data_IF_548327141989
#
_entry.id   IF_548327141989
#
_cell.length_a   1.000
_cell.length_b   1.000
_cell.length_c   1.000
_cell.angle_alpha   90.00
_cell.angle_beta   90.00
_cell.angle_gamma   90.00
#
_symmetry.space_group_name_H-M   'P 1'
#
loop_
_entity.id
_entity.type
_entity.pdbx_description
1 polymer ?
#
# COMPACT_ATOMS: atom_id res chain seq x y z
N UNK A 1 -33.27 -16.74 -3.57
CA UNK A 1 -33.07 -16.07 -3.66
C UNK A 1 -31.31 -15.84 -3.88
N UNK A 2 -30.67 -15.10 -4.49
CA UNK A 2 -28.76 -15.38 -4.97
C UNK A 2 -28.83 -14.42 -3.51
N UNK A 3 -27.77 -15.18 -2.95
CA UNK A 3 -27.02 -14.00 -1.92
C UNK A 3 -25.56 -13.80 -3.12
N UNK A 4 -25.67 -12.06 -2.95
CA UNK A 4 -24.55 -11.76 -3.08
C UNK A 4 -23.09 -11.59 -2.34
N UNK A 5 -22.22 -12.76 -2.75
CA UNK A 5 -20.91 -13.22 -2.14
C UNK A 5 -20.33 -12.49 -3.04
N UNK A 6 -19.79 -10.98 -2.07
CA UNK A 6 -19.34 -9.89 -2.55
C UNK A 6 -18.01 -10.83 -3.28
N UNK A 7 -17.35 -10.64 -4.28
CA UNK A 7 -16.17 -11.60 -5.57
C UNK A 7 -14.83 -10.80 -4.08
N UNK A 8 -14.36 -11.31 -2.99
CA UNK A 8 -12.91 -10.67 -2.44
C UNK A 8 -12.10 -11.39 -3.42
N UNK A 9 -10.84 -10.34 -3.51
CA UNK A 9 -9.78 -10.68 -4.12
C UNK A 9 -8.97 -11.41 -2.94
N UNK A 10 -8.57 -12.90 -3.56
CA UNK A 10 -8.01 -14.15 -2.88
C UNK A 10 -8.97 -14.26 -1.32
N UNK A 11 -8.65 -15.55 -0.89
CA UNK A 11 -9.49 -16.17 -0.15
C UNK A 11 -8.40 -15.54 1.41
N UNK A 12 -7.24 -15.39 1.36
CA UNK A 12 -6.47 -15.86 2.40
C UNK A 12 -6.15 -13.42 2.69
N UNK A 13 -6.81 -13.26 1.64
CA UNK A 13 -6.75 -11.54 2.26
C UNK A 13 -5.86 -11.26 0.61
N UNK A 14 -5.76 -9.88 0.83
CA UNK A 14 -4.74 -8.66 -0.10
C UNK A 14 -4.37 -7.77 0.51
N UNK A 15 -3.08 -7.35 -0.16
CA UNK A 15 -2.21 -6.33 0.33
C UNK A 15 -1.61 -5.62 -1.33
N UNK A 16 -1.42 -4.13 -0.52
CA UNK A 16 -1.40 -3.33 -1.61
C UNK A 16 0.29 -2.05 -0.81
N UNK A 17 1.44 -1.66 -1.68
CA UNK A 17 1.99 -1.08 -1.04
C UNK A 17 2.09 0.34 -1.44
N UNK A 18 2.29 0.80 -0.53
CA UNK A 18 2.21 2.86 -0.37
C UNK A 18 3.69 2.73 -0.29
N UNK A 19 4.23 2.72 -1.66
CA UNK A 19 5.66 3.54 -1.57
C UNK A 19 6.15 4.55 -2.17
N UNK A 20 6.79 5.72 -1.61
CA UNK A 20 7.11 7.21 -1.41
C UNK A 20 8.53 7.22 -1.99
N UNK A 21 9.11 8.23 -2.18
CA UNK A 21 10.43 8.63 -2.93
C UNK A 21 10.20 9.55 -2.69
N UNK A 22 11.37 10.72 -2.99
CA UNK A 22 11.15 12.33 -3.16
C UNK A 22 10.94 12.54 -4.54
N UNK A 23 10.17 13.45 -4.17
CA UNK A 23 9.87 14.22 -5.53
C UNK A 23 11.20 15.35 -6.02
N UNK A 24 10.43 16.09 -7.42
CA UNK A 24 12.19 16.62 -7.68
C UNK A 24 12.15 18.00 -6.90
N UNK A 25 11.17 18.23 -6.21
CA UNK A 25 11.60 19.01 -4.77
C UNK A 25 12.05 18.64 -3.62
N UNK A 26 12.00 17.50 -3.73
CA UNK A 26 12.10 16.97 -2.08
C UNK A 26 11.21 16.19 -1.08
N UNK A 27 10.02 16.93 -1.55
CA UNK A 27 8.33 16.17 -0.82
C UNK A 27 8.20 15.16 -1.79
N UNK A 28 7.34 14.11 -0.64
CA UNK A 28 6.96 13.05 -0.86
C UNK A 28 6.17 12.89 -2.07
N UNK A 29 6.26 12.13 -2.72
CA UNK A 29 5.37 11.54 -3.86
C UNK A 29 5.22 10.02 -3.95
N UNK A 30 4.05 9.42 -4.08
CA UNK A 30 3.88 8.13 -4.12
C UNK A 30 3.75 7.96 -5.49
N UNK A 31 3.91 6.34 -5.49
CA UNK A 31 3.48 5.48 -6.84
C UNK A 31 2.20 4.65 -6.92
N UNK A 32 1.41 5.30 -8.01
CA UNK A 32 0.19 5.12 -8.00
C UNK A 32 -0.31 4.23 -9.60
N UNK A 33 -1.22 3.21 -9.11
CA UNK A 33 -1.33 2.77 -10.35
C UNK A 33 -2.58 3.21 -10.76
N UNK A 34 -2.75 3.41 -12.23
CA UNK A 34 -4.15 3.63 -12.97
C UNK A 34 -4.07 2.35 -13.68
N UNK A 35 -5.62 1.48 -12.84
CA UNK A 35 -6.36 0.65 -12.93
C UNK A 35 -6.58 0.17 -14.70
N UNK A 36 -6.73 -0.66 -15.10
CA UNK A 36 -6.71 -0.82 -16.35
C UNK A 36 -8.45 -0.91 -16.37
N UNK A 37 -8.92 -0.42 -17.27
CA UNK A 37 -10.59 0.01 -17.95
C UNK A 37 -11.40 -1.91 -17.44
N UNK A 38 -11.09 -3.04 -17.77
CA UNK A 38 -11.64 -4.15 -17.31
C UNK A 38 -11.54 -4.83 -15.91
N UNK A 39 -10.91 -4.08 -15.52
CA UNK A 39 -10.27 -4.30 -14.02
C UNK A 39 -11.45 -4.44 -12.96
N UNK A 40 -11.66 -4.74 -11.81
CA UNK A 40 -12.40 -4.40 -10.65
C UNK A 40 -12.25 -2.75 -10.32
N UNK A 41 -12.79 -2.37 -10.49
CA UNK A 41 -13.21 -0.64 -10.55
C UNK A 41 -11.59 -0.05 -11.46
N UNK A 42 -11.91 -0.64 -12.30
CA UNK A 42 -10.92 0.45 -13.42
C UNK A 42 -11.46 1.64 -13.73
N UNK A 43 -10.17 2.08 -14.54
CA UNK A 43 -10.24 3.53 -14.40
C UNK A 43 -10.29 4.04 -13.40
N UNK A 44 -9.66 3.85 -11.79
CA UNK A 44 -9.50 4.95 -10.87
C UNK A 44 -8.32 4.82 -10.43
N UNK A 45 -7.19 5.04 -9.75
CA UNK A 45 -6.09 5.23 -8.99
C UNK A 45 -5.75 4.47 -7.30
N UNK A 46 -4.91 3.67 -7.87
CA UNK A 46 -4.71 2.78 -6.68
C UNK A 46 -3.27 2.10 -5.98
N UNK A 47 -2.94 1.60 -5.03
CA UNK A 47 -1.84 1.30 -5.06
C UNK A 47 -1.42 -0.10 -5.84
N UNK A 48 -0.36 -0.37 -6.03
CA UNK A 48 0.07 -1.72 -6.91
C UNK A 48 -0.13 -2.86 -5.62
N UNK A 49 -0.47 -4.01 -6.21
CA UNK A 49 -1.43 -4.75 -5.24
C UNK A 49 -1.74 -5.61 -5.77
N UNK A 50 -2.34 -6.82 -5.10
CA UNK A 50 -3.23 -8.16 -4.77
C UNK A 50 -3.38 -8.95 -4.07
N UNK A 51 -3.40 -10.43 -4.68
CA UNK A 51 -3.74 -11.29 -3.38
C UNK A 51 -3.12 -12.01 -2.74
N UNK A 52 -3.20 -12.33 -1.24
CA UNK A 52 -1.93 -12.88 -0.56
C UNK A 52 -2.30 -14.79 -1.30
N UNK A 53 -1.28 -14.72 -1.66
CA UNK A 53 -0.75 -16.35 -1.85
C UNK A 53 -0.86 -17.51 -0.21
N UNK A 54 -1.07 -18.87 -0.48
CA UNK A 54 -1.81 -19.51 0.76
C UNK A 54 -0.42 -19.75 1.72
N UNK A 55 0.83 -19.23 1.70
CA UNK A 55 2.36 -19.20 2.44
C UNK A 55 2.97 -18.06 2.47
N UNK A 56 1.95 -16.86 2.10
CA UNK A 56 2.85 -15.55 2.18
C UNK A 56 2.20 -14.57 2.68
N UNK A 57 2.63 -13.78 3.82
CA UNK A 57 2.53 -12.55 4.39
C UNK A 57 2.06 -11.48 3.35
N UNK A 58 1.57 -10.29 4.18
CA UNK A 58 1.05 -9.33 3.56
C UNK A 58 2.27 -8.44 2.84
N UNK A 59 3.53 -8.18 3.54
CA UNK A 59 4.67 -7.72 3.46
C UNK A 59 5.24 -8.34 2.03
N UNK A 60 5.27 -9.84 1.86
CA UNK A 60 6.18 -10.39 0.67
C UNK A 60 4.92 -9.98 -0.60
N UNK A 61 3.61 -10.14 0.06
CA UNK A 61 2.39 -10.28 -1.60
C UNK A 61 2.61 -8.67 -2.24
N UNK A 62 2.22 -7.82 -1.07
CA UNK A 62 2.86 -6.47 -1.28
C UNK A 62 4.04 -5.96 -2.41
N UNK A 63 5.30 -6.59 -1.79
CA UNK A 63 6.69 -6.65 -2.84
C UNK A 63 6.73 -7.34 -3.92
N UNK A 64 6.02 -8.82 -3.97
CA UNK A 64 5.73 -9.63 -4.98
C UNK A 64 4.90 -8.52 -6.37
N UNK A 65 3.53 -8.19 -5.95
CA UNK A 65 2.56 -7.72 -6.62
C UNK A 65 3.64 -5.88 -7.41
N UNK A 66 4.06 -5.58 -5.98
CA UNK A 66 4.37 -4.59 -7.17
C UNK A 66 5.51 -5.09 -7.79
N UNK A 67 6.40 -5.65 -7.68
CA UNK A 67 7.86 -6.27 -8.75
C UNK A 67 6.46 -6.99 -10.21
N UNK A 68 5.63 -7.72 -9.71
CA UNK A 68 4.67 -7.94 -10.87
C UNK A 68 3.92 -7.55 -11.62
N UNK A 69 3.27 -5.55 -11.32
CA UNK A 69 2.71 -5.18 -11.71
C UNK A 69 3.71 -3.67 -12.11
N UNK A 70 4.52 -3.59 -11.52
CA UNK A 70 5.48 -2.42 -11.81
C UNK A 70 6.92 -2.18 -12.17
N UNK A 71 7.16 -3.56 -11.94
CA UNK A 71 8.71 -4.22 -12.49
C UNK A 71 9.54 -3.65 -11.53
N UNK A 72 9.11 -3.26 -9.88
CA UNK A 72 10.14 -2.67 -9.04
C UNK A 72 11.08 -3.92 -8.38
N UNK A 73 12.22 -3.64 -8.28
CA UNK A 73 12.74 -4.18 -7.95
C UNK A 73 13.28 -4.34 -6.20
N UNK A 74 13.06 -5.58 -5.75
CA UNK A 74 12.59 -5.57 -4.29
C UNK A 74 13.92 -5.49 -3.10
N UNK A 75 15.09 -5.20 -3.35
CA UNK A 75 16.26 -4.56 -3.46
C UNK A 75 16.54 -3.31 -2.97
N UNK A 76 15.56 -2.52 -3.84
CA UNK A 76 15.10 -1.06 -3.62
C UNK A 76 14.34 -0.54 -2.93
N UNK A 77 13.45 -1.53 -2.39
CA UNK A 77 12.21 -0.78 -1.68
C UNK A 77 12.84 -0.98 0.12
N UNK A 78 12.66 -0.52 0.69
CA UNK A 78 12.26 -0.37 2.75
C UNK A 78 11.36 -0.21 2.56
N UNK A 79 10.88 -1.45 3.33
CA UNK A 79 9.57 -1.51 4.21
C UNK A 79 9.76 -0.87 6.05
N UNK A 80 8.59 -0.29 6.02
CA UNK A 80 8.16 0.30 7.77
C UNK A 80 7.25 -0.15 8.17
N UNK A 81 6.43 -0.47 7.93
CA UNK A 81 5.20 -0.71 8.23
C UNK A 81 4.20 -1.40 7.30
N UNK A 82 3.08 -2.18 8.30
CA UNK A 82 2.40 -2.74 7.38
C UNK A 82 0.68 -2.79 8.27
N UNK A 83 0.10 -2.48 7.10
CA UNK A 83 -1.19 -2.23 8.44
C UNK A 83 -2.65 -2.55 7.82
N UNK A 84 -3.35 -2.92 8.77
CA UNK A 84 -4.95 -3.41 8.09
C UNK A 84 -5.69 -2.09 7.96
N UNK A 85 -5.92 -1.96 6.34
CA UNK A 85 -6.76 -0.75 6.06
C UNK A 85 -8.23 -1.19 5.67
N UNK A 86 -8.53 -2.61 5.46
CA UNK A 86 -9.54 -2.87 5.48
C UNK A 86 -10.11 -4.30 5.72
N UNK A 87 -11.12 -4.39 6.39
CA UNK A 87 -11.68 -5.58 7.46
C UNK A 87 -13.24 -5.92 7.06
N UNK A 88 -13.15 -6.95 6.44
CA UNK A 88 -14.89 -7.84 6.33
C UNK A 88 -14.86 -8.91 7.42
N UNK A 89 -16.13 -8.52 7.67
CA UNK A 89 -16.93 -9.47 9.11
C UNK A 89 -17.97 -10.36 8.42
N UNK A 90 -17.91 -11.63 9.13
CA UNK A 90 -18.79 -12.86 9.07
C UNK A 90 -19.02 -12.46 10.14
N UNK A 91 -20.13 -14.11 10.50
CA UNK A 91 -20.81 -13.93 11.86
C UNK A 91 -19.66 -14.36 13.05
N UNK A 92 -18.74 -14.84 12.49
CA UNK A 92 -18.04 -15.40 13.66
C UNK A 92 -16.60 -14.42 13.74
N UNK A 93 -16.27 -13.50 12.89
CA UNK A 93 -15.43 -12.60 12.87
C UNK A 93 -15.04 -12.03 11.80
N UNK A 94 -13.38 -11.42 11.73
CA UNK A 94 -12.82 -11.01 10.47
C UNK A 94 -12.93 -12.34 9.38
N UNK A 95 -13.26 -11.91 8.41
CA UNK A 95 -13.50 -13.07 7.18
C UNK A 95 -12.33 -12.82 5.87
N UNK A 96 -11.79 -11.45 6.01
CA UNK A 96 -11.30 -10.68 5.14
C UNK A 96 -10.30 -9.86 4.97
N UNK A 97 -9.18 -9.49 5.22
CA UNK A 97 -8.28 -7.97 5.21
C UNK A 97 -7.71 -7.42 3.95
N UNK A 98 -7.84 -6.13 3.60
CA UNK A 98 -6.51 -5.40 3.22
C UNK A 98 -5.61 -4.92 3.65
N UNK A 99 -4.27 -5.80 3.32
CA UNK A 99 -2.94 -4.71 4.34
C UNK A 99 -2.63 -3.55 3.47
N UNK A 100 -1.94 -2.52 3.80
CA UNK A 100 -1.38 -1.36 3.42
C UNK A 100 0.33 -1.70 3.56
N UNK A 101 1.00 -2.09 2.84
CA UNK A 101 2.20 -1.81 2.99
C UNK A 101 3.64 -1.03 3.10
N UNK A 102 3.82 0.02 4.11
CA UNK A 102 4.10 1.20 3.80
C UNK A 102 5.84 1.39 3.76
N UNK A 103 6.45 1.84 2.84
CA UNK A 103 8.18 1.62 1.91
C UNK A 103 8.10 3.13 1.67
N UNK A 104 9.81 2.63 1.34
CA UNK A 104 10.23 3.92 0.52
C UNK A 104 11.35 3.56 -0.24
N UNK A 105 11.92 4.41 -1.61
CA UNK A 105 12.89 4.37 -2.02
C UNK A 105 13.59 5.34 -2.11
N UNK A 106 15.04 5.52 -1.98
CA UNK A 106 15.65 6.57 -2.12
C UNK A 106 15.35 7.65 -3.32
N UNK A 107 14.73 7.39 -4.41
CA UNK A 107 14.35 7.90 -5.48
C UNK A 107 13.06 7.40 -6.18
N UNK A 108 12.50 8.25 -7.19
CA UNK A 108 11.67 7.88 -8.12
C UNK A 108 12.26 6.67 -8.81
N UNK A 109 12.03 4.98 -8.78
CA UNK A 109 12.26 3.98 -9.59
C UNK A 109 11.35 4.09 -10.75
N UNK A 110 12.21 4.02 -11.66
CA UNK A 110 11.77 3.91 -13.49
C UNK A 110 11.13 2.60 -13.22
N UNK A 111 9.48 2.80 -13.51
CA UNK A 111 7.99 1.58 -13.52
C UNK A 111 8.29 0.94 -15.19
N UNK A 112 7.56 0.15 -14.74
CA UNK A 112 7.41 -1.23 -16.08
C UNK A 112 5.51 -1.43 -16.02
N UNK A 113 4.92 -1.15 -16.58
CA UNK A 113 3.16 -1.07 -16.37
C UNK A 113 3.12 -2.90 -17.08
N UNK A 114 3.00 -3.53 -16.44
CA UNK A 114 1.76 -4.81 -17.10
C UNK A 114 0.40 -4.37 -17.73
N UNK A 115 -0.20 -5.49 -18.17
CA UNK A 115 -1.54 -5.65 -19.03
C UNK A 115 -2.40 -5.05 -17.78
N UNK A 116 -2.22 -5.47 -16.50
CA UNK A 116 -3.56 -4.91 -15.45
C UNK A 116 -3.04 -3.54 -15.11
N UNK A 117 -2.55 -2.75 -15.61
CA UNK A 117 -2.28 -1.11 -14.88
C UNK A 117 -2.44 -0.77 -16.55
N UNK A 118 -2.91 0.38 -16.71
CA UNK A 118 -3.14 1.26 -17.62
C UNK A 118 -2.15 2.42 -17.67
N UNK A 119 -1.64 2.83 -16.80
CA UNK A 119 -0.49 3.92 -16.01
C UNK A 119 0.01 3.28 -14.93
N UNK A 120 1.34 3.75 -14.50
CA UNK A 120 1.55 3.59 -13.43
C UNK A 120 2.73 4.97 -13.38
N UNK A 121 2.07 6.19 -11.95
CA UNK A 121 2.58 7.26 -11.84
C UNK A 121 3.05 7.64 -10.84
N UNK A 122 4.36 8.44 -10.54
CA UNK A 122 4.49 9.55 -8.81
C UNK A 122 4.06 10.37 -9.32
N UNK A 123 3.28 10.72 -8.06
CA UNK A 123 2.08 11.32 -7.73
C UNK A 123 2.93 12.08 -6.28
N UNK A 124 2.98 13.36 -6.44
CA UNK A 124 3.17 14.28 -5.25
C UNK A 124 1.68 14.04 -4.46
N UNK A 125 2.23 13.74 -2.97
CA UNK A 125 1.63 13.84 -1.81
C UNK A 125 0.08 14.18 -1.89
N UNK A 126 0.41 15.56 -1.99
CA UNK A 126 -0.40 17.03 -1.96
C UNK A 126 -0.84 16.84 -3.37
N UNK A 127 -1.74 15.71 -4.28
CA UNK A 127 -2.20 15.50 -5.20
C UNK A 127 -2.82 14.34 -5.47
N UNK A 128 -1.93 13.97 -4.57
CA UNK A 128 -3.30 12.01 -4.71
C UNK A 128 -4.84 12.46 -4.57
N UNK A 129 -5.10 13.38 -3.57
CA UNK A 129 -7.07 13.21 -3.50
C UNK A 129 -7.41 14.00 -4.59
N UNK A 130 -6.71 14.58 -5.79
CA UNK A 130 -6.93 15.19 -7.15
C UNK A 130 -7.31 14.29 -7.78
N UNK A 131 -7.31 13.04 -7.84
CA UNK A 131 -7.20 11.86 -8.61
C UNK A 131 -8.53 11.03 -8.31
N UNK A 132 -9.32 10.32 -8.98
CA UNK A 132 -10.31 9.57 -9.22
C UNK A 132 -9.87 8.53 -8.63
N UNK A 133 -10.02 7.99 -7.04
CA UNK A 133 -9.15 7.04 -6.30
C UNK A 133 -9.75 5.81 -6.21
N UNK A 134 -8.99 4.72 -6.18
CA UNK A 134 -10.47 3.39 -5.87
C UNK A 134 -10.47 3.82 -4.47
N UNK A 135 -12.17 3.18 -4.51
CA UNK A 135 -12.78 3.70 -2.89
C UNK A 135 -12.45 2.78 -1.45
N UNK A 136 -11.44 1.59 -2.03
CA UNK A 136 -10.98 1.47 -0.87
C UNK A 136 -9.90 2.23 -0.78
N UNK A 137 -8.76 2.55 -1.52
CA UNK A 137 -7.55 3.27 -1.00
C UNK A 137 -7.89 5.00 -0.48
N UNK A 138 -9.20 5.61 -1.27
CA UNK A 138 -9.68 6.72 -1.01
C UNK A 138 -10.31 6.73 0.92
N UNK A 139 -10.65 5.52 1.44
CA UNK A 139 -11.10 5.35 2.44
C UNK A 139 -10.17 5.52 3.38
N UNK A 140 -9.06 4.75 3.46
CA UNK A 140 -7.62 4.92 3.76
C UNK A 140 -6.23 5.96 3.96
N UNK A 141 -6.59 6.74 2.49
CA UNK A 141 -5.34 7.56 2.23
C UNK A 141 -5.49 8.72 3.38
N UNK A 142 -6.51 9.28 4.19
CA UNK A 142 -6.30 10.37 4.96
C UNK A 142 -5.69 9.88 6.02
N UNK A 143 -5.52 8.46 6.36
CA UNK A 143 -4.77 8.23 7.56
C UNK A 143 -3.53 7.71 6.90
N UNK A 144 -3.29 6.94 6.08
CA UNK A 144 -1.93 6.69 5.23
C UNK A 144 -1.08 7.70 5.47
N UNK A 145 -1.40 8.78 5.08
CA UNK A 145 -0.87 10.41 4.85
C UNK A 145 0.09 10.65 5.56
N UNK A 146 -0.68 10.46 7.01
CA UNK A 146 0.24 10.98 7.95
C UNK A 146 1.22 10.17 8.46
N UNK A 147 1.79 8.47 7.95
CA UNK A 147 2.21 7.85 8.50
C UNK A 147 3.84 8.53 7.77
N UNK A 148 4.25 9.40 8.94
CA UNK A 148 5.69 9.63 8.28
C UNK A 148 6.55 8.95 7.37
N UNK A 149 7.47 9.62 6.07
CA UNK A 149 8.12 8.87 5.57
C UNK A 149 9.47 8.24 6.46
N UNK A 150 10.42 6.65 6.34
CA UNK A 150 11.33 6.61 6.92
C UNK A 150 11.76 7.50 7.78
N UNK A 151 12.19 6.89 8.91
CA UNK A 151 13.79 7.99 9.65
C UNK A 151 14.96 7.36 8.88
N UNK A 152 15.50 8.51 8.49
CA UNK A 152 17.14 8.12 8.15
C UNK A 152 17.57 7.27 9.19
N UNK A 153 18.85 6.27 8.09
CA UNK A 153 19.07 4.92 8.57
C UNK A 153 20.02 4.87 10.00
N UNK A 154 20.09 5.78 10.78
CA UNK A 154 20.71 6.02 12.21
C UNK A 154 19.75 5.17 13.52
N UNK A 155 18.10 5.04 13.07
CA UNK A 155 17.07 4.65 14.02
C UNK A 155 17.05 2.81 14.00
N UNK A 156 18.12 2.13 13.30
CA UNK A 156 18.21 1.09 13.91
C UNK A 156 18.85 0.48 15.20
N UNK A 157 19.51 1.69 15.86
CA UNK A 157 19.86 1.32 17.31
C UNK A 157 18.98 1.52 18.28
N UNK A 158 18.34 2.59 17.73
CA UNK A 158 16.52 2.45 18.84
C UNK A 158 15.49 1.75 19.14
N UNK A 159 14.83 1.50 20.34
CA UNK A 159 14.24 0.35 20.26
C UNK A 159 12.92 0.60 19.47
N UNK A 160 11.86 -0.08 19.03
CA UNK A 160 11.18 -0.10 18.05
C UNK A 160 10.30 0.54 19.35
N UNK A 161 9.52 1.60 19.02
CA UNK A 161 8.19 2.16 19.55
C UNK A 161 6.96 1.49 19.03
N UNK A 162 5.89 1.41 19.91
CA UNK A 162 4.48 1.37 19.35
C UNK A 162 3.66 1.83 19.92
N UNK A 163 3.16 2.36 18.35
CA UNK A 163 1.91 3.24 18.32
C UNK A 163 0.73 2.73 17.91
N UNK A 164 -0.08 2.90 18.63
CA UNK A 164 -1.64 2.29 18.48
C UNK A 164 -2.66 3.26 17.91
N UNK A 165 -3.13 3.14 16.80
CA UNK A 165 -4.22 3.34 16.11
C UNK A 165 -5.30 2.73 15.78
N UNK A 166 -6.37 3.10 16.59
CA UNK A 166 -7.92 2.12 16.70
C UNK A 166 -7.75 0.75 16.96
N UNK A 167 -7.05 0.72 17.98
CA UNK A 167 -6.93 -0.63 18.46
C UNK A 167 -5.88 -1.46 17.90
N UNK A 168 -4.96 -1.24 16.83
CA UNK A 168 -4.00 -2.08 16.22
C UNK A 168 -2.59 -1.41 16.89
N UNK A 169 -1.83 -2.15 16.75
CA UNK A 169 -0.63 -2.11 17.39
C UNK A 169 0.42 -2.01 15.80
N UNK A 170 1.39 -1.11 15.60
CA UNK A 170 2.13 -1.05 15.22
C UNK A 170 3.43 -0.51 15.44
N UNK A 171 4.64 -1.19 15.16
CA UNK A 171 6.37 -1.13 15.35
C UNK A 171 6.49 0.12 14.57
N UNK A 172 6.78 1.06 15.42
CA UNK A 172 7.08 2.51 14.94
C UNK A 172 8.92 3.14 15.25
N UNK A 173 9.75 3.66 14.48
CA UNK A 173 10.96 4.18 15.40
C UNK A 173 10.41 5.96 15.07
N UNK A 174 10.34 6.40 16.13
CA UNK A 174 10.63 8.18 16.20
C UNK A 174 11.50 8.50 16.41
N UNK A 175 12.24 9.47 15.84
CA UNK A 175 13.24 10.62 15.96
C UNK A 175 12.36 11.85 17.45
N UNK A 176 12.97 11.61 18.54
CA UNK A 176 12.94 12.67 19.47
C UNK A 176 13.93 13.70 18.93
N UNK A 177 13.59 15.13 19.13
CA UNK A 177 13.93 15.98 18.21
C UNK A 177 15.24 16.38 19.87
#
# INVERSE_FOLDING_TARGET
MVSERGHHWGVFGAAGLLLRAPWHDGTPAVLLQHRAPWSHQGGTWALPGGALDSDEDATAAAVREAHEEAGLAAELITVHASIVTATEHGPAGPIWTYTTVVADAAEMLATRANRESAELRWVPEHLVDALPLHPGFERSWTQLRTIDAAPPHDCLRDQPHTVVVEEQVFAWCTRRP
#
